data_IF_809900722979
#
_entry.id   IF_809900722979
#
_cell.length_a   1.000
_cell.length_b   1.000
_cell.length_c   1.000
_cell.angle_alpha   90.00
_cell.angle_beta   90.00
_cell.angle_gamma   90.00
#
_symmetry.space_group_name_H-M   'P 1'
#
loop_
_entity.id
_entity.type
_entity.pdbx_description
1 polymer ?
#
# COMPACT_ATOMS: atom_id res chain seq x y z
N UNK A 1 -31.77 17.23 -33.03
CA UNK A 1 -31.68 18.02 -31.48
C UNK A 1 -30.49 17.63 -30.65
N UNK A 2 -29.59 18.81 -30.58
CA UNK A 2 -28.24 18.44 -30.05
C UNK A 2 -28.70 18.90 -28.17
N UNK A 3 -28.18 17.69 -27.42
CA UNK A 3 -28.48 18.35 -26.20
C UNK A 3 -26.75 18.46 -25.47
N UNK A 4 -26.83 19.78 -25.07
CA UNK A 4 -25.22 20.09 -24.49
C UNK A 4 -26.01 19.16 -22.60
N UNK A 5 -25.53 18.72 -22.63
CA UNK A 5 -24.59 17.74 -21.03
C UNK A 5 -24.01 19.13 -20.41
N UNK A 6 -23.97 19.84 -19.37
CA UNK A 6 -23.07 20.58 -18.69
C UNK A 6 -22.45 19.38 -17.77
N UNK A 7 -21.46 19.29 -17.37
CA UNK A 7 -20.54 18.53 -16.59
C UNK A 7 -20.36 19.87 -15.67
N UNK A 8 -20.84 19.69 -14.42
CA UNK A 8 -20.20 20.59 -13.55
C UNK A 8 -19.33 19.07 -12.78
N UNK A 9 -18.37 20.01 -12.70
CA UNK A 9 -17.30 19.73 -11.73
C UNK A 9 -17.07 20.44 -10.66
N UNK A 10 -17.42 20.19 -9.35
CA UNK A 10 -17.49 20.43 -8.14
C UNK A 10 -16.24 19.44 -7.35
N UNK A 11 -15.43 20.47 -7.35
CA UNK A 11 -14.29 20.50 -6.16
C UNK A 11 -14.41 20.66 -4.92
N UNK A 12 -14.90 19.83 -4.26
CA UNK A 12 -15.14 20.09 -2.89
C UNK A 12 -14.31 19.12 -2.28
N UNK A 13 -12.99 20.09 -1.96
CA UNK A 13 -11.95 19.72 -1.00
C UNK A 13 -12.15 19.84 0.35
N UNK A 14 -12.88 19.07 1.23
CA UNK A 14 -13.54 18.99 2.60
C UNK A 14 -12.14 18.46 3.29
N UNK A 15 -11.29 19.17 4.02
CA UNK A 15 -10.09 18.52 4.81
C UNK A 15 -10.88 18.58 6.39
N UNK A 16 -11.22 17.35 6.64
CA UNK A 16 -11.50 17.40 7.96
C UNK A 16 -10.16 16.82 8.50
N UNK A 17 -9.33 17.80 9.00
CA UNK A 17 -7.93 17.80 9.95
C UNK A 17 -8.41 17.18 10.90
N UNK A 18 -8.58 15.88 12.27
CA UNK A 18 -8.81 15.77 13.59
C UNK A 18 -7.36 15.49 13.38
N UNK A 19 -6.81 16.55 14.05
CA UNK A 19 -5.36 16.14 15.12
C UNK A 19 -5.79 16.08 16.46
N UNK A 20 -5.93 14.96 16.93
CA UNK A 20 -5.33 15.13 18.73
C UNK A 20 -3.92 15.71 18.90
N UNK A 21 -4.10 16.25 19.67
CA UNK A 21 -2.79 16.44 20.65
C UNK A 21 -2.76 15.30 21.51
N UNK A 22 -1.83 14.48 21.57
CA UNK A 22 -1.70 13.55 22.36
C UNK A 22 -0.30 14.15 23.34
N UNK A 23 -0.16 14.50 24.05
CA UNK A 23 1.60 14.53 24.99
C UNK A 23 2.28 13.84 24.60
N UNK A 24 3.53 14.24 24.38
CA UNK A 24 4.71 13.72 23.89
C UNK A 24 5.51 12.15 24.91
N UNK A 25 5.35 10.93 24.60
CA UNK A 25 5.89 9.63 24.95
C UNK A 25 6.46 9.48 23.15
N UNK A 26 7.53 9.86 22.85
CA UNK A 26 7.78 9.35 21.45
C UNK A 26 7.59 8.14 20.74
N UNK A 27 6.32 8.30 20.07
CA UNK A 27 6.43 6.97 18.81
C UNK A 27 6.52 5.64 19.35
N UNK A 28 6.02 5.28 20.63
CA UNK A 28 5.39 4.19 20.78
C UNK A 28 4.39 3.15 19.99
N UNK A 29 3.47 3.97 19.86
CA UNK A 29 2.47 3.16 18.56
C UNK A 29 2.08 4.49 17.82
N UNK A 30 2.23 4.03 16.15
CA UNK A 30 1.37 4.92 15.51
C UNK A 30 0.24 3.89 15.10
N UNK A 31 -0.68 4.82 14.42
CA UNK A 31 -1.61 4.30 13.59
C UNK A 31 -1.92 5.06 12.23
N UNK A 32 -2.49 4.32 10.93
CA UNK A 32 -2.67 5.16 9.85
C UNK A 32 -4.27 4.66 8.97
N UNK A 33 -4.64 4.98 8.44
CA UNK A 33 -5.54 4.61 7.91
C UNK A 33 -5.88 5.21 6.39
N UNK A 34 -5.82 4.07 5.24
CA UNK A 34 -6.46 4.96 3.43
C UNK A 34 -7.21 4.04 2.77
N UNK A 35 -8.11 5.04 2.53
CA UNK A 35 -9.28 4.82 1.39
C UNK A 35 -8.90 5.35 -0.06
N UNK A 36 -9.37 4.09 -0.66
CA UNK A 36 -9.28 4.68 -2.24
C UNK A 36 -10.62 4.14 -3.10
N UNK A 37 -11.43 4.98 -3.61
CA UNK A 37 -12.49 5.10 -4.26
C UNK A 37 -12.18 5.46 -5.32
N UNK A 38 -13.06 4.78 -6.27
CA UNK A 38 -12.77 5.04 -7.66
C UNK A 38 -14.48 4.51 -8.75
N UNK A 39 -14.46 5.36 -9.58
CA UNK A 39 -15.28 4.92 -11.01
C UNK A 39 -14.60 4.77 -12.05
N UNK A 40 -14.85 3.91 -12.80
CA UNK A 40 -14.21 3.74 -13.89
C UNK A 40 -15.56 3.54 -15.30
N UNK A 41 -14.85 4.11 -16.33
CA UNK A 41 -15.87 4.45 -17.38
C UNK A 41 -14.90 3.57 -18.53
N UNK A 42 -15.45 2.62 -19.38
CA UNK A 42 -14.93 2.71 -21.06
C UNK A 42 -15.65 2.88 -22.15
N UNK A 43 -15.40 3.23 -22.81
CA UNK A 43 -16.40 3.86 -23.62
C UNK A 43 -16.36 2.51 -24.87
N UNK A 44 -15.46 1.23 -25.12
CA UNK A 44 -15.44 0.20 -25.71
C UNK A 44 -16.46 -0.65 -25.23
N UNK A 45 -17.07 -0.54 -23.80
CA UNK A 45 -17.93 -1.33 -23.27
C UNK A 45 -17.56 -2.71 -23.46
N UNK A 46 -16.63 -3.10 -22.61
CA UNK A 46 -16.05 -4.80 -22.68
C UNK A 46 -16.87 -5.21 -22.08
N UNK A 47 -16.98 -6.38 -22.13
CA UNK A 47 -18.27 -7.42 -21.41
C UNK A 47 -17.50 -8.02 -19.97
N UNK A 48 -16.04 -8.29 -19.71
CA UNK A 48 -15.47 -8.29 -18.60
C UNK A 48 -16.14 -7.44 -17.91
N UNK A 49 -16.36 -5.83 -18.31
CA UNK A 49 -16.60 -4.88 -16.90
C UNK A 49 -15.33 -4.53 -16.36
N UNK A 50 -14.22 -5.16 -16.65
CA UNK A 50 -12.50 -4.88 -15.87
C UNK A 50 -12.40 -4.43 -17.15
N UNK A 51 -11.21 -3.73 -16.75
CA UNK A 51 -10.09 -3.37 -17.96
C UNK A 51 -9.03 -4.11 -18.43
N UNK A 52 -8.02 -4.29 -19.16
CA UNK A 52 -6.56 -5.02 -19.39
C UNK A 52 -6.55 -6.26 -17.70
N UNK A 53 -6.02 -7.54 -18.65
CA UNK A 53 -6.24 -8.48 -17.70
C UNK A 53 -4.64 -8.18 -17.10
N UNK A 54 -3.86 -7.79 -17.23
CA UNK A 54 -2.58 -7.03 -16.85
C UNK A 54 -2.59 -5.73 -15.78
N UNK A 55 -4.18 -5.40 -15.60
CA UNK A 55 -3.82 -4.30 -14.63
C UNK A 55 -4.63 -5.00 -13.29
N UNK A 56 -4.05 -4.78 -12.25
CA UNK A 56 -4.76 -4.74 -10.67
C UNK A 56 -5.24 -3.41 -10.48
N UNK A 57 -5.34 -2.35 -10.26
CA UNK A 57 -5.31 -1.31 -10.36
C UNK A 57 -6.61 -0.60 -10.70
N UNK A 58 -7.76 -0.15 -10.41
CA UNK A 58 -8.88 0.94 -10.68
C UNK A 58 -9.31 0.09 -11.82
N UNK A 59 -9.80 -0.93 -11.95
CA UNK A 59 -9.77 -2.45 -13.09
C UNK A 59 -11.08 -2.24 -13.30
N UNK A 60 -12.25 -1.80 -11.98
CA UNK A 60 -13.50 -2.26 -12.65
C UNK A 60 -13.94 -1.05 -13.18
N UNK A 61 -15.27 -1.25 -13.81
CA UNK A 61 -15.84 -0.74 -14.65
C UNK A 61 -17.67 -0.17 -14.85
N UNK A 62 -18.03 1.05 -14.34
CA UNK A 62 -19.41 1.03 -14.80
C UNK A 62 -19.60 0.84 -13.01
N UNK A 63 -18.91 0.46 -12.42
CA UNK A 63 -19.36 0.78 -11.15
C UNK A 63 -18.54 1.72 -10.04
N UNK A 64 -18.66 2.23 -8.96
CA UNK A 64 -18.19 2.29 -7.59
C UNK A 64 -17.57 1.34 -7.34
N UNK A 65 -16.18 1.74 -6.76
CA UNK A 65 -15.01 0.52 -6.35
C UNK A 65 -14.58 1.28 -5.25
N UNK A 66 -14.06 0.24 -4.11
CA UNK A 66 -12.70 0.57 -3.71
C UNK A 66 -11.72 -0.08 -3.96
N UNK A 67 -11.17 0.34 -4.24
CA UNK A 67 -9.63 0.26 -5.20
C UNK A 67 -8.89 -0.60 -3.92
N UNK A 68 -8.53 0.37 -2.56
CA UNK A 68 -7.73 -0.05 -1.38
C UNK A 68 -8.28 0.47 -0.34
N UNK A 69 -8.48 -0.22 0.56
CA UNK A 69 -8.57 0.20 1.78
C UNK A 69 -7.44 -0.15 3.26
N UNK A 70 -6.99 0.29 3.75
CA UNK A 70 -5.85 -0.11 4.18
C UNK A 70 -6.34 0.71 5.72
N UNK A 71 -6.28 -0.04 6.75
CA UNK A 71 -5.41 0.37 8.17
C UNK A 71 -4.19 -0.57 8.56
N UNK A 72 -3.25 0.54 9.08
CA UNK A 72 -2.17 0.07 9.05
C UNK A 72 -1.96 0.65 11.01
N UNK A 73 -1.19 -0.18 11.79
CA UNK A 73 -0.48 0.23 13.03
C UNK A 73 0.94 -0.22 13.45
N UNK A 74 1.79 0.52 13.67
CA UNK A 74 3.14 0.20 13.77
C UNK A 74 3.42 0.44 15.51
N UNK A 75 4.63 -0.51 16.33
CA UNK A 75 4.97 -0.09 17.38
C UNK A 75 6.60 -0.44 17.15
N UNK A 76 7.26 0.71 17.94
CA UNK A 76 8.34 0.64 18.37
C UNK A 76 9.28 0.94 19.31
N UNK A 77 9.67 0.17 20.50
CA UNK A 77 10.46 0.45 21.53
C UNK A 77 11.74 -0.08 21.84
N UNK A 78 12.53 0.43 22.25
CA UNK A 78 13.89 0.12 22.96
C UNK A 78 14.32 -0.44 21.18
N UNK A 79 14.66 -1.60 21.29
CA UNK A 79 15.14 -2.50 20.52
C UNK A 79 14.45 -3.15 19.47
N UNK A 80 12.77 -3.36 19.22
CA UNK A 80 11.98 -3.94 18.99
C UNK A 80 11.12 -2.88 18.34
N UNK A 81 10.56 -3.72 17.15
CA UNK A 81 9.36 -2.60 16.38
C UNK A 81 8.24 -3.84 15.42
N UNK A 82 7.02 -3.67 15.17
CA UNK A 82 5.88 -4.84 14.95
C UNK A 82 5.36 -3.70 13.75
N UNK A 83 4.74 -4.25 12.64
CA UNK A 83 3.95 -3.80 11.48
C UNK A 83 2.99 -4.64 11.50
N UNK A 84 1.56 -3.94 11.95
CA UNK A 84 0.51 -4.88 11.14
C UNK A 84 -0.30 -3.86 9.98
N UNK A 85 -0.71 -4.17 9.22
CA UNK A 85 -1.36 -3.76 7.85
C UNK A 85 -2.71 -4.61 7.60
N UNK A 86 -3.34 -4.08 7.60
CA UNK A 86 -5.37 -5.32 6.45
C UNK A 86 -5.48 -4.26 5.45
N UNK A 87 -5.42 -4.82 4.52
CA UNK A 87 -5.83 -4.02 3.17
C UNK A 87 -7.07 -4.80 2.92
N UNK A 88 -8.17 -4.36 2.01
CA UNK A 88 -9.28 -4.85 1.20
C UNK A 88 -9.65 -4.00 0.20
N UNK A 89 -10.29 -4.42 -0.97
CA UNK A 89 -10.49 -3.88 -1.63
C UNK A 89 -10.20 -4.59 -3.75
N UNK A 90 -10.42 -4.08 -4.37
CA UNK A 90 -10.09 -4.74 -6.05
C UNK A 90 -8.99 -5.01 -5.97
N UNK A 91 -7.99 -3.84 -5.56
CA UNK A 91 -6.54 -4.18 -5.80
C UNK A 91 -6.17 -5.59 -5.18
N UNK A 92 -6.45 -5.57 -3.90
CA UNK A 92 -6.21 -6.75 -3.00
C UNK A 92 -6.45 -8.08 -3.30
N UNK A 93 -7.63 -8.29 -4.26
CA UNK A 93 -8.87 -9.47 -4.69
C UNK A 93 -7.42 -9.78 -5.60
N UNK A 94 -7.53 -8.91 -6.79
CA UNK A 94 -6.31 -9.06 -8.12
C UNK A 94 -5.20 -9.71 -7.69
N UNK A 95 -4.47 -8.59 -7.28
CA UNK A 95 -3.30 -8.63 -7.21
C UNK A 95 -2.76 -9.69 -5.93
N UNK A 96 -3.11 -10.18 -5.09
CA UNK A 96 -3.23 -11.29 -4.63
C UNK A 96 -4.33 -12.43 -4.55
N UNK A 97 -4.13 -12.81 -5.96
CA UNK A 97 -5.18 -13.94 -6.27
C UNK A 97 -4.99 -15.28 -6.01
N UNK A 98 -3.32 -15.40 -6.23
CA UNK A 98 -2.61 -16.74 -6.19
C UNK A 98 -2.34 -16.81 -4.38
N UNK A 99 -2.73 -16.15 -3.52
CA UNK A 99 -2.08 -16.45 -2.16
C UNK A 99 -3.69 -16.77 -1.64
N UNK A 100 -3.37 -17.45 -0.43
CA UNK A 100 -4.32 -18.18 0.06
C UNK A 100 -5.93 -16.97 0.41
N UNK A 101 -7.23 -17.17 0.60
CA UNK A 101 -8.33 -16.43 1.02
C UNK A 101 -8.00 -15.23 1.68
N UNK A 102 -7.49 -16.43 3.03
CA UNK A 102 -6.87 -15.27 4.51
C UNK A 102 -6.29 -14.61 4.37
N UNK A 103 -5.43 -14.73 3.62
CA UNK A 103 -3.84 -13.77 3.32
C UNK A 103 -3.36 -12.85 2.49
N UNK A 104 -4.63 -12.68 1.66
CA UNK A 104 -4.55 -11.77 0.65
C UNK A 104 -5.00 -10.61 1.51
N UNK A 105 -5.35 -10.54 2.39
CA UNK A 105 -6.02 -9.02 3.23
C UNK A 105 -5.01 -8.82 4.09
N UNK A 106 -3.60 -9.19 4.59
CA UNK A 106 -2.77 -8.74 4.97
C UNK A 106 -1.55 -7.85 4.15
N UNK A 107 -1.66 -6.82 4.18
CA UNK A 107 -0.52 -6.04 3.42
C UNK A 107 0.68 -5.63 4.20
N UNK A 108 1.18 -5.89 5.41
CA UNK A 108 2.11 -6.35 5.98
C UNK A 108 2.03 -6.60 7.79
N UNK A 109 2.89 -7.69 8.23
CA UNK A 109 2.79 -8.21 9.28
C UNK A 109 4.26 -8.93 9.33
N UNK A 110 4.91 -7.89 10.58
CA UNK A 110 6.46 -7.74 10.52
C UNK A 110 7.18 -7.73 11.66
N UNK A 111 8.14 -8.32 11.91
CA UNK A 111 8.80 -7.85 13.51
C UNK A 111 10.07 -7.86 13.24
N UNK A 112 10.96 -6.79 14.01
CA UNK A 112 12.07 -6.71 14.17
C UNK A 112 12.97 -6.36 15.15
N UNK A 113 14.08 -6.78 15.45
CA UNK A 113 14.65 -6.85 16.50
C UNK A 113 16.21 -5.61 15.60
N UNK A 114 16.53 -4.93 16.50
CA UNK A 114 17.60 -3.88 16.31
C UNK A 114 18.91 -4.61 17.06
N UNK A 115 20.21 -5.13 16.25
CA UNK A 115 21.47 -5.44 16.92
C UNK A 115 22.20 -4.65 17.58
N UNK A 116 22.16 -3.63 17.09
CA UNK A 116 22.83 -2.31 17.68
C UNK A 116 22.40 -1.54 18.88
N UNK A 117 22.97 -0.90 19.79
CA UNK A 117 22.40 0.20 20.46
C UNK A 117 21.43 1.84 20.08
N UNK A 118 22.15 1.98 18.75
CA UNK A 118 22.28 3.06 17.98
C UNK A 118 21.13 2.49 16.74
N UNK A 119 20.25 1.77 17.26
CA UNK A 119 19.00 1.01 16.06
C UNK A 119 19.27 1.09 14.73
N UNK A 120 20.72 1.30 14.04
CA UNK A 120 21.48 1.31 12.67
C UNK A 120 21.45 0.14 12.00
N UNK A 121 21.42 -1.19 12.32
CA UNK A 121 21.20 -2.81 12.11
C UNK A 121 19.87 -3.19 12.61
N UNK A 122 18.95 -3.61 11.96
CA UNK A 122 17.34 -4.31 12.03
C UNK A 122 17.54 -5.85 11.52
N UNK A 123 17.17 -6.75 11.84
CA UNK A 123 16.90 -7.71 11.45
C UNK A 123 15.41 -7.74 11.89
N UNK A 124 14.69 -8.24 10.46
CA UNK A 124 13.16 -7.78 10.42
C UNK A 124 12.78 -9.37 9.61
N UNK A 125 11.72 -9.88 10.02
CA UNK A 125 10.70 -11.01 9.51
C UNK A 125 9.41 -10.74 9.72
N UNK A 126 8.85 -11.50 8.79
CA UNK A 126 7.61 -11.74 8.57
C UNK A 126 7.12 -11.24 7.13
N UNK A 127 6.04 -10.74 6.81
CA UNK A 127 5.29 -10.19 5.29
C UNK A 127 5.84 -8.98 5.63
N UNK A 128 7.00 -8.57 4.95
CA UNK A 128 7.47 -6.68 4.47
C UNK A 128 7.18 -6.33 3.39
N UNK A 129 7.27 -5.12 3.39
CA UNK A 129 7.22 -4.17 2.15
C UNK A 129 8.43 -4.59 1.10
N UNK A 130 7.57 -4.50 0.33
CA UNK A 130 9.06 -5.06 -1.05
C UNK A 130 9.68 -3.52 -1.20
N UNK A 131 11.23 -4.63 -1.44
CA UNK A 131 12.25 -3.59 -2.19
C UNK A 131 12.38 -2.86 -3.59
N UNK A 132 11.24 -3.94 -4.49
CA UNK A 132 11.31 -3.53 -5.30
C UNK A 132 10.33 -2.32 -6.43
N UNK A 133 10.71 -1.45 -6.91
CA UNK A 133 9.64 -0.38 -7.52
C UNK A 133 9.52 0.91 -6.84
N UNK A 134 9.16 2.01 -7.89
CA UNK A 134 8.97 3.67 -7.69
C UNK A 134 8.08 3.94 -7.08
N UNK A 135 7.25 3.05 -7.63
CA UNK A 135 5.60 3.02 -7.38
C UNK A 135 4.98 2.59 -6.19
N UNK A 136 3.99 3.37 -5.69
CA UNK A 136 3.44 2.31 -4.35
C UNK A 136 2.00 1.63 -4.63
N UNK A 137 1.40 0.81 -3.88
CA UNK A 137 0.41 -0.04 -4.32
C UNK A 137 -0.60 1.65 -3.41
N UNK A 138 -0.50 2.26 -2.86
CA UNK A 138 -0.98 3.58 -2.15
C UNK A 138 -0.78 4.34 -3.35
N UNK A 139 -2.17 4.58 -3.83
CA UNK A 139 -2.18 5.14 -4.89
C UNK A 139 -2.26 7.01 -4.59
N UNK A 140 -1.99 7.43 -3.70
CA UNK A 140 -2.17 8.81 -3.20
C UNK A 140 -0.39 9.16 -3.48
N UNK A 141 0.21 7.87 -3.19
CA UNK A 141 1.89 7.98 -2.87
C UNK A 141 2.39 8.16 -4.56
N UNK A 142 1.44 8.30 -5.27
CA UNK A 142 2.35 7.89 -7.12
C UNK A 142 1.67 9.39 -7.37
N UNK A 143 2.64 9.43 -8.71
CA UNK A 143 2.78 10.86 -9.33
C UNK A 143 1.53 10.48 -10.24
N UNK A 144 0.89 9.75 -10.64
CA UNK A 144 -0.50 9.51 -11.33
C UNK A 144 -1.01 8.78 -10.81
N UNK A 145 -2.84 8.25 -11.18
CA UNK A 145 -3.41 7.54 -10.65
C UNK A 145 -3.17 6.26 -11.17
N UNK A 146 -3.16 6.44 -12.91
CA UNK A 146 -2.42 5.10 -13.77
C UNK A 146 -0.74 4.74 -13.42
N UNK A 147 -0.63 3.20 -12.86
CA UNK A 147 0.98 3.43 -12.54
C UNK A 147 1.33 2.62 -13.63
N UNK A 148 2.73 2.89 -13.92
CA UNK A 148 3.49 2.00 -15.16
C UNK A 148 3.19 0.57 -15.04
N UNK A 149 3.33 -0.11 -16.19
CA UNK A 149 3.42 -1.33 -16.27
C UNK A 149 4.57 -2.03 -15.52
N UNK A 150 5.67 -1.63 -15.36
CA UNK A 150 6.78 -2.04 -14.13
C UNK A 150 5.73 -2.33 -13.06
N UNK A 151 5.58 -0.76 -12.48
CA UNK A 151 5.02 -1.32 -11.15
C UNK A 151 3.47 -2.44 -11.36
N UNK A 152 2.50 -2.42 -12.56
CA UNK A 152 1.49 -3.13 -12.19
C UNK A 152 2.09 -4.68 -12.36
N UNK A 153 3.07 -4.85 -12.60
CA UNK A 153 3.84 -6.52 -12.62
C UNK A 153 4.82 -6.71 -11.45
N UNK A 154 5.03 -5.49 -10.07
CA UNK A 154 5.87 -5.86 -9.45
C UNK A 154 5.28 -6.25 -8.04
N UNK A 155 6.06 -7.42 -7.40
CA UNK A 155 5.70 -7.39 -5.53
C UNK A 155 5.48 -5.90 -5.03
N UNK A 156 4.31 -6.00 -4.34
CA UNK A 156 4.00 -4.72 -2.97
C UNK A 156 4.43 -5.17 -1.66
N UNK A 157 4.52 -7.02 -1.98
CA UNK A 157 4.92 -7.32 -0.38
C UNK A 157 6.36 -8.15 -0.94
N UNK A 158 6.98 -8.72 0.40
CA UNK A 158 7.94 -9.91 0.39
C UNK A 158 7.53 -11.04 1.71
N UNK A 159 7.89 -12.13 1.51
CA UNK A 159 7.59 -12.43 2.54
C UNK A 159 8.99 -13.38 3.24
N UNK A 160 9.86 -13.12 4.36
CA UNK A 160 11.24 -14.15 4.50
C UNK A 160 11.66 -12.83 5.79
N UNK A 161 12.96 -13.05 5.50
CA UNK A 161 13.70 -12.23 6.90
C UNK A 161 15.24 -10.93 6.23
N UNK A 162 14.85 -10.11 6.75
CA UNK A 162 15.98 -8.84 5.85
C UNK A 162 16.42 -8.36 7.04
N UNK A 163 18.16 -8.58 6.56
CA UNK A 163 18.50 -7.81 7.28
C UNK A 163 19.33 -6.02 7.07
N UNK A 164 18.98 -4.93 7.49
CA UNK A 164 18.71 -3.74 6.94
C UNK A 164 20.03 -2.98 8.22
N UNK A 165 20.88 -2.33 7.07
CA UNK A 165 21.95 -1.45 7.85
C UNK A 165 21.63 -0.01 6.99
N UNK A 166 21.69 0.83 7.93
CA UNK A 166 21.68 2.40 7.95
C UNK A 166 22.95 2.67 8.07
N UNK A 167 24.20 2.75 7.17
CA UNK A 167 25.08 3.22 7.30
C UNK A 167 25.23 4.74 7.55
N UNK A 168 24.73 5.85 6.74
CA UNK A 168 24.76 6.89 7.15
C UNK A 168 22.93 7.48 6.17
N UNK A 169 23.12 8.69 6.26
CA UNK A 169 21.53 9.64 5.70
C UNK A 169 21.37 9.46 4.17
N UNK A 170 22.83 9.04 3.33
CA UNK A 170 22.96 8.74 2.12
C UNK A 170 22.84 7.02 2.02
N UNK A 171 23.33 6.35 2.85
CA UNK A 171 23.69 4.88 2.45
C UNK A 171 22.98 4.05 3.27
N UNK A 172 21.85 3.12 2.53
CA UNK A 172 20.97 2.21 3.35
C UNK A 172 21.46 0.89 2.50
N UNK A 173 21.99 -0.23 2.91
CA UNK A 173 21.99 -1.68 2.61
C UNK A 173 21.21 -2.51 2.80
N UNK A 174 20.64 -3.64 2.33
CA UNK A 174 19.81 -4.69 2.98
C UNK A 174 20.48 -5.66 2.40
N UNK A 175 20.15 -7.19 2.68
CA UNK A 175 20.28 -8.22 2.73
C UNK A 175 18.95 -9.15 3.17
N UNK A 176 18.39 -9.09 1.66
CA UNK A 176 16.76 -9.98 1.77
C UNK A 176 17.05 -11.86 1.83
N UNK A 177 16.82 -12.61 2.49
CA UNK A 177 16.17 -14.00 2.39
C UNK A 177 14.77 -14.10 2.39
N UNK A 178 14.21 -14.77 1.24
CA UNK A 178 12.83 -14.68 0.68
C UNK A 178 12.39 -16.21 0.58
N UNK A 179 10.97 -15.90 0.35
CA UNK A 179 10.12 -17.33 0.32
C UNK A 179 8.53 -17.58 -0.35
N UNK A 180 8.54 -15.85 -0.60
CA UNK A 180 7.29 -15.50 -1.28
C UNK A 180 7.20 -14.56 -1.49
N UNK A 181 6.17 -13.96 -2.83
CA UNK A 181 6.10 -12.40 -3.14
C UNK A 181 4.74 -12.57 -4.08
#
# INVERSE_FOLDING_TARGET
>A
MKKWILAAVLFANAHLSISQEMKENPELFSFSAFLDLYYGYDFNEPLSKKRLPFLYNHTRQDQLAINQALISGSFQKDRFRANLGLQHGTYAKDNYADEPEALRWIYQANFGVALDQHQKVWLDAGVLPSHIGFESAISKDNLTLSRSIIAENSPYFETGVKLGWEKSEAWYFALLYLNGW
#
